data_IF_142194928862
#
_entry.id   IF_142194928862
#
_cell.length_a   1.000
_cell.length_b   1.000
_cell.length_c   1.000
_cell.angle_alpha   90.00
_cell.angle_beta   90.00
_cell.angle_gamma   90.00
#
_symmetry.space_group_name_H-M   'P 1'
#
loop_
_entity.id
_entity.type
_entity.pdbx_description
1 polymer ?
#
# COMPACT_ATOMS: atom_id res chain seq x y z
N UNK A 1 -17.42 -49.34 9.36
CA UNK A 1 -17.71 -48.81 8.46
C UNK A 1 -19.06 -47.16 8.90
N UNK A 2 -19.44 -47.27 9.82
CA UNK A 2 -20.29 -45.84 10.98
C UNK A 2 -19.17 -45.03 11.03
N UNK A 3 -18.02 -45.71 11.98
CA UNK A 3 -17.18 -44.61 12.42
C UNK A 3 -16.26 -43.72 10.96
N UNK A 4 -16.06 -44.24 10.04
CA UNK A 4 -14.65 -44.03 8.92
C UNK A 4 -15.60 -42.75 8.23
N UNK A 5 -17.07 -43.05 7.91
CA UNK A 5 -18.65 -42.09 6.93
C UNK A 5 -18.16 -40.92 8.51
N UNK A 6 -18.54 -41.24 9.45
CA UNK A 6 -18.37 -40.09 10.51
C UNK A 6 -17.28 -39.14 10.72
N UNK A 7 -15.58 -39.66 10.49
CA UNK A 7 -14.93 -38.93 10.38
C UNK A 7 -14.67 -38.59 8.96
N UNK A 8 -14.79 -39.28 8.38
CA UNK A 8 -15.02 -38.18 6.52
C UNK A 8 -16.16 -37.11 6.76
N UNK A 9 -17.13 -37.25 7.28
CA UNK A 9 -18.10 -36.43 7.47
C UNK A 9 -17.60 -35.17 8.30
N UNK A 10 -16.96 -35.00 9.32
CA UNK A 10 -16.26 -33.73 10.05
C UNK A 10 -15.62 -33.80 9.38
N UNK A 11 -14.14 -34.01 8.71
CA UNK A 11 -12.64 -33.54 7.60
C UNK A 11 -13.69 -32.93 6.66
N UNK A 12 -14.72 -33.06 5.98
CA UNK A 12 -15.29 -32.37 5.22
C UNK A 12 -15.57 -31.38 5.82
N UNK A 13 -16.67 -31.31 6.83
CA UNK A 13 -17.18 -29.91 7.36
C UNK A 13 -16.00 -28.85 7.84
N UNK A 14 -14.91 -29.38 8.37
CA UNK A 14 -13.79 -29.06 8.76
C UNK A 14 -13.32 -28.26 7.46
N UNK A 15 -13.26 -28.82 6.21
CA UNK A 15 -12.53 -28.64 5.16
C UNK A 15 -13.47 -27.24 4.65
N UNK A 16 -14.50 -27.48 4.65
CA UNK A 16 -15.73 -26.01 4.34
C UNK A 16 -15.58 -25.52 5.06
N UNK A 17 -14.96 -25.27 6.33
CA UNK A 17 -14.84 -24.36 7.16
C UNK A 17 -13.76 -23.27 6.20
N UNK A 18 -12.83 -24.05 6.01
CA UNK A 18 -11.53 -23.47 5.13
C UNK A 18 -11.78 -22.79 3.95
N UNK A 19 -13.05 -23.02 3.74
CA UNK A 19 -12.93 -21.77 2.56
C UNK A 19 -12.71 -20.11 2.95
N UNK A 20 -11.23 -20.25 2.51
CA UNK A 20 -10.76 -18.60 2.86
C UNK A 20 -12.00 -17.89 2.01
N UNK A 21 -12.08 -16.78 3.22
CA UNK A 21 -12.20 -15.50 2.32
C UNK A 21 -11.50 -14.41 1.72
N UNK A 22 -10.74 -15.03 1.30
CA UNK A 22 -9.74 -14.50 0.10
C UNK A 22 -10.20 -12.73 -0.08
N UNK A 23 -10.34 -12.43 0.85
CA UNK A 23 -10.53 -10.57 0.44
C UNK A 23 -9.91 -10.32 -0.79
N UNK A 24 -11.08 -9.75 -1.74
CA UNK A 24 -10.64 -9.74 -3.35
C UNK A 24 -10.24 -7.93 -3.35
N UNK A 25 -8.72 -7.33 -3.14
CA UNK A 25 -8.09 -6.04 -3.44
C UNK A 25 -9.22 -5.28 -4.80
N UNK A 26 -10.05 -4.72 -4.74
CA UNK A 26 -10.26 -3.68 -5.64
C UNK A 26 -9.67 -2.04 -5.88
N UNK A 27 -9.09 -1.35 -6.48
CA UNK A 27 -8.37 0.11 -7.12
C UNK A 27 -9.63 1.13 -7.29
N UNK A 28 -9.93 1.56 -6.25
CA UNK A 28 -10.99 2.40 -6.79
C UNK A 28 -10.79 4.34 -6.98
N UNK A 29 -9.78 4.70 -6.64
CA UNK A 29 -9.42 5.82 -7.04
C UNK A 29 -8.07 6.05 -6.64
N UNK A 30 -6.71 6.94 -6.89
CA UNK A 30 -5.69 7.43 -6.85
C UNK A 30 -5.57 9.27 -6.88
N UNK A 31 -5.12 9.87 -6.01
CA UNK A 31 -4.78 11.11 -5.39
C UNK A 31 -3.49 12.04 -5.35
N UNK A 32 -2.86 12.23 -6.06
CA UNK A 32 -1.56 12.78 -5.66
C UNK A 32 -1.45 14.44 -5.63
N UNK A 33 -0.79 14.89 -4.88
CA UNK A 33 -1.00 16.25 -4.99
C UNK A 33 0.19 16.92 -4.49
N UNK A 34 0.99 17.68 -5.25
CA UNK A 34 2.44 18.56 -4.19
C UNK A 34 2.00 19.95 -3.95
N UNK A 35 2.43 19.90 -2.86
CA UNK A 35 2.32 21.26 -2.36
C UNK A 35 3.50 22.45 -2.28
N UNK A 36 4.47 21.72 -3.17
CA UNK A 36 5.63 23.07 -3.60
C UNK A 36 5.99 22.26 -4.99
N UNK A 37 5.33 22.55 -6.04
CA UNK A 37 5.81 22.43 -7.31
C UNK A 37 7.15 22.54 -7.79
N UNK A 38 8.07 23.75 -7.22
CA UNK A 38 9.48 24.13 -7.28
C UNK A 38 10.12 23.06 -6.57
N UNK A 39 9.83 22.22 -5.81
CA UNK A 39 10.77 20.77 -4.91
C UNK A 39 10.17 19.99 -6.04
N UNK A 40 9.13 19.29 -5.51
CA UNK A 40 8.40 18.34 -6.38
C UNK A 40 7.55 18.05 -7.61
N UNK A 41 7.10 17.67 -8.39
CA UNK A 41 5.63 17.78 -9.07
C UNK A 41 5.39 16.00 -9.49
N UNK A 42 3.99 15.87 -9.58
CA UNK A 42 3.64 14.44 -10.12
C UNK A 42 3.31 14.34 -11.90
N UNK A 43 4.71 13.81 -12.44
CA UNK A 43 4.37 13.81 -13.77
C UNK A 43 3.34 13.20 -14.44
N UNK A 44 2.59 12.12 -13.24
CA UNK A 44 1.85 11.02 -13.53
C UNK A 44 1.29 10.13 -12.17
N UNK A 45 0.02 9.97 -11.68
CA UNK A 45 -0.29 9.36 -11.21
C UNK A 45 -1.80 9.09 -11.25
N UNK A 46 -1.98 7.95 -11.70
CA UNK A 46 -3.37 7.09 -12.09
C UNK A 46 -3.44 5.75 -11.64
N UNK A 47 -4.55 5.27 -11.96
CA UNK A 47 -4.91 3.99 -12.15
C UNK A 47 -5.13 3.84 -13.58
N UNK A 48 -4.79 2.48 -14.07
CA UNK A 48 -5.53 1.96 -15.33
C UNK A 48 -6.02 0.83 -15.34
N UNK A 49 -7.13 0.77 -15.93
CA UNK A 49 -7.77 -0.97 -16.62
C UNK A 49 -7.47 -1.47 -17.98
N UNK A 50 -6.67 -2.60 -17.97
CA UNK A 50 -6.55 -2.76 -18.80
C UNK A 50 -7.37 -3.46 -19.21
N UNK A 51 -7.80 -4.62 -18.52
CA UNK A 51 -9.12 -5.65 -19.22
C UNK A 51 -10.15 -5.70 -17.49
N UNK A 52 -11.37 -6.11 -17.87
CA UNK A 52 -12.22 -6.73 -16.51
C UNK A 52 -11.56 -6.70 -15.06
N UNK A 53 -10.39 -8.00 -14.97
CA UNK A 53 -9.20 -8.49 -14.08
C UNK A 53 -8.03 -7.60 -13.96
N UNK A 54 -7.35 -7.33 -14.93
CA UNK A 54 -6.14 -6.29 -14.54
C UNK A 54 -6.31 -4.87 -14.24
N UNK A 55 -6.61 -3.91 -13.56
CA UNK A 55 -6.10 -2.99 -13.10
C UNK A 55 -4.51 -2.61 -12.73
N UNK A 56 -3.96 -1.48 -12.56
CA UNK A 56 -2.74 -1.12 -11.76
C UNK A 56 -2.83 0.07 -11.65
N UNK A 57 -1.68 0.49 -10.93
CA UNK A 57 -1.23 1.59 -10.42
C UNK A 57 -0.11 1.88 -10.69
N UNK A 58 0.29 3.07 -10.96
CA UNK A 58 0.95 3.92 -11.97
C UNK A 58 1.72 5.61 -11.24
N UNK A 59 2.45 5.69 -11.03
CA UNK A 59 2.75 7.17 -10.37
C UNK A 59 4.29 7.72 -10.27
N UNK A 60 4.46 8.95 -10.95
CA UNK A 60 5.69 8.92 -11.55
C UNK A 60 6.07 10.62 -10.70
N UNK A 61 7.20 10.79 -10.02
CA UNK A 61 7.24 11.93 -8.70
C UNK A 61 8.98 12.95 -9.72
N UNK A 62 8.60 13.68 -10.50
CA UNK A 62 9.87 14.28 -10.56
C UNK A 62 10.57 15.08 -9.56
N UNK A 63 11.58 15.30 -9.22
CA UNK A 63 12.66 15.60 -8.21
C UNK A 63 13.44 17.06 -8.60
N UNK A 64 12.52 17.74 -8.58
CA UNK A 64 13.37 19.28 -9.00
C UNK A 64 14.96 19.96 -8.02
N UNK A 65 14.47 19.49 -6.91
CA UNK A 65 16.01 19.91 -5.61
C UNK A 65 16.59 18.31 -5.08
N UNK A 66 17.53 17.74 -5.50
CA UNK A 66 18.30 16.84 -5.25
C UNK A 66 19.58 16.91 -4.98
N UNK A 67 20.12 16.02 -4.00
CA UNK A 67 20.11 15.06 -3.34
C UNK A 67 19.26 15.86 -2.44
N UNK A 68 18.00 14.59 -1.99
CA UNK A 68 17.54 14.32 -0.93
C UNK A 68 17.81 13.92 -0.33
N UNK A 69 18.52 14.12 1.53
CA UNK A 69 19.09 13.63 2.39
C UNK A 69 17.87 13.30 3.55
N UNK A 70 16.99 14.04 4.02
CA UNK A 70 16.09 13.85 5.15
C UNK A 70 14.49 13.63 4.51
N UNK A 71 13.72 12.77 5.06
CA UNK A 71 12.51 12.25 4.06
C UNK A 71 12.22 11.15 5.48
N UNK A 72 11.07 12.39 6.13
CA UNK A 72 9.82 11.59 7.42
C UNK A 72 8.53 11.85 6.13
N UNK A 73 7.87 9.96 6.34
CA UNK A 73 6.72 9.91 6.12
C UNK A 73 5.67 9.60 6.95
N UNK A 74 4.53 10.29 6.60
CA UNK A 74 3.60 10.04 7.91
C UNK A 74 2.65 8.69 6.97
N UNK A 75 1.78 7.62 7.65
CA UNK A 75 0.61 7.05 6.82
C UNK A 75 -0.13 7.12 8.12
N UNK A 76 -0.79 7.01 6.92
CA UNK A 76 -2.87 6.78 8.19
C UNK A 76 -3.33 5.93 7.23
N UNK A 77 -3.96 5.10 7.68
CA UNK A 77 -4.84 3.93 7.34
C UNK A 77 -6.22 4.27 7.91
N UNK A 78 -7.04 4.57 6.61
CA UNK A 78 -8.35 4.88 7.38
C UNK A 78 -9.23 4.01 6.71
N UNK A 79 -10.46 4.04 7.54
CA UNK A 79 -11.50 3.25 6.63
C UNK A 79 -12.58 3.79 6.66
N UNK A 80 -13.69 3.60 5.72
CA UNK A 80 -14.72 3.75 5.49
C UNK A 80 -16.12 3.48 6.44
N UNK A 81 -16.76 5.12 6.95
CA UNK A 81 -17.51 4.29 7.88
C UNK A 81 -19.20 5.51 7.32
N UNK A 82 -19.18 6.25 7.99
CA UNK A 82 -19.71 7.46 8.00
C UNK A 82 -19.00 8.56 7.33
N UNK A 83 -17.98 8.32 7.15
CA UNK A 83 -16.97 9.23 6.57
C UNK A 83 -15.64 7.95 6.76
N UNK A 84 -14.39 8.58 6.20
CA UNK A 84 -13.02 7.97 6.15
C UNK A 84 -12.67 8.37 7.60
N UNK A 85 -12.43 7.09 8.57
CA UNK A 85 -12.59 7.37 10.11
C UNK A 85 -10.78 7.08 10.17
N UNK A 86 -9.60 6.93 10.94
CA UNK A 86 -8.38 6.50 11.56
C UNK A 86 -9.32 5.35 11.56
N UNK A 87 -8.07 4.09 11.23
CA UNK A 87 -8.44 2.51 11.56
C UNK A 87 -7.58 1.80 12.49
N UNK A 88 -6.11 1.70 11.83
CA UNK A 88 -5.19 0.49 12.79
C UNK A 88 -3.91 1.75 12.63
N UNK A 89 -3.73 1.90 12.00
CA UNK A 89 -2.14 2.94 11.86
C UNK A 89 -2.19 4.43 11.61
N UNK A 90 -1.55 4.81 12.37
CA UNK A 90 -1.13 6.16 12.17
C UNK A 90 0.18 6.90 12.35
N UNK A 91 1.46 6.35 11.46
CA UNK A 91 2.84 6.65 12.42
C UNK A 91 3.46 7.26 11.52
N UNK A 92 4.19 8.04 11.78
CA UNK A 92 5.34 8.75 11.50
C UNK A 92 6.65 8.44 11.00
N UNK A 93 7.86 8.19 10.44
CA UNK A 93 8.50 7.38 10.16
C UNK A 93 9.51 8.28 9.62
N UNK A 94 11.14 8.23 9.53
CA UNK A 94 11.95 8.46 9.21
C UNK A 94 12.52 7.61 7.77
N UNK A 95 12.30 7.65 6.57
CA UNK A 95 12.11 6.85 5.20
C UNK A 95 13.14 6.04 5.31
N UNK A 96 14.66 6.99 5.36
CA UNK A 96 16.06 7.03 5.23
C UNK A 96 16.37 5.71 6.45
N UNK A 97 16.06 5.70 7.34
CA UNK A 97 16.52 5.22 8.51
C UNK A 97 15.56 4.09 8.37
N UNK A 98 14.53 3.95 7.92
CA UNK A 98 13.54 2.29 7.64
C UNK A 98 14.37 1.80 6.36
N UNK A 99 14.22 2.29 5.42
CA UNK A 99 15.30 1.43 4.10
C UNK A 99 16.34 1.22 4.39
N UNK A 100 17.17 2.09 5.59
CA UNK A 100 18.60 0.65 6.01
C UNK A 100 18.49 0.06 6.81
N UNK A 101 17.64 0.02 7.45
CA UNK A 101 16.97 -0.95 8.54
C UNK A 101 16.00 -1.36 8.79
N UNK A 102 15.36 -2.12 7.80
CA UNK A 102 13.50 -2.85 7.75
C UNK A 102 13.16 -3.06 9.14
N UNK A 103 14.09 -3.66 10.31
CA UNK A 103 13.50 -4.21 11.43
C UNK A 103 13.37 -2.83 12.45
N UNK A 104 13.88 -1.75 11.72
CA UNK A 104 13.31 -0.22 12.74
C UNK A 104 11.96 0.02 12.65
N UNK A 105 10.99 -0.09 11.67
CA UNK A 105 9.65 0.24 11.71
C UNK A 105 9.04 -0.92 11.52
N UNK A 106 8.04 -2.06 11.53
CA UNK A 106 7.14 -3.36 10.82
C UNK A 106 6.48 -3.03 10.61
N UNK A 107 5.88 -1.91 10.80
CA UNK A 107 4.37 -1.34 10.04
C UNK A 107 5.36 -0.57 8.66
N UNK A 108 5.92 0.04 8.66
CA UNK A 108 6.38 0.55 7.62
C UNK A 108 6.72 -0.12 6.78
N UNK A 109 7.84 -1.31 6.63
CA UNK A 109 8.37 -2.06 6.49
C UNK A 109 7.42 -3.55 5.67
N UNK A 110 6.10 -3.68 6.25
CA UNK A 110 4.62 -3.86 5.82
C UNK A 110 3.92 -3.00 4.31
N UNK A 111 4.35 -1.59 4.46
CA UNK A 111 3.60 -0.69 4.02
C UNK A 111 4.40 -0.40 2.36
N UNK A 112 5.63 -0.62 3.00
CA UNK A 112 6.62 -0.50 1.78
C UNK A 112 6.33 -1.58 1.14
N UNK A 113 6.90 -3.08 1.89
CA UNK A 113 6.52 -4.08 0.66
C UNK A 113 5.39 -4.37 -0.06
N UNK A 114 4.35 -3.22 0.05
CA UNK A 114 3.02 -3.53 -0.97
C UNK A 114 3.25 -2.71 -2.14
N UNK A 115 4.45 -2.24 -2.22
CA UNK A 115 4.76 -1.12 -3.58
C UNK A 115 6.40 -1.31 -3.83
N UNK A 116 7.32 -1.87 -3.21
CA UNK A 116 9.18 -1.79 -3.04
C UNK A 116 9.04 -3.00 -4.49
N UNK A 117 8.25 -3.82 -5.05
CA UNK A 117 8.49 -4.65 -6.56
C UNK A 117 8.62 -3.88 -7.89
N UNK A 118 7.26 -2.96 -7.07
CA UNK A 118 7.00 -1.94 -8.46
C UNK A 118 7.41 -0.82 -8.58
N UNK A 119 8.93 -0.37 -7.83
CA UNK A 119 9.20 0.60 -7.53
C UNK A 119 10.87 1.01 -7.57
N UNK A 120 11.37 2.08 -7.67
CA UNK A 120 13.13 1.93 -7.92
C UNK A 120 13.31 2.53 -6.39
N UNK A 121 12.71 3.41 -5.49
CA UNK A 121 12.63 3.24 -4.20
C UNK A 121 13.69 2.21 -3.44
N UNK A 122 14.18 1.60 -3.71
CA UNK A 122 14.55 0.47 -3.68
C UNK A 122 15.98 0.21 -3.03
N UNK A 123 16.74 1.82 -2.19
CA UNK A 123 17.74 1.31 -2.04
C UNK A 123 17.93 3.03 -0.72
N UNK A 124 18.81 3.44 -0.14
CA UNK A 124 18.70 4.17 1.05
C UNK A 124 19.12 5.58 0.45
N UNK A 125 18.56 6.32 1.29
CA UNK A 125 19.13 7.72 1.25
C UNK A 125 20.46 7.96 1.02
N UNK A 126 21.09 8.63 0.33
CA UNK A 126 19.86 10.34 -0.71
C UNK A 126 19.08 10.00 -1.92
N UNK A 127 18.25 10.75 -2.39
CA UNK A 127 17.32 10.03 -3.33
C UNK A 127 17.89 11.22 -4.11
N UNK A 128 18.95 11.09 -5.80
CA UNK A 128 18.89 12.06 -6.21
C UNK A 128 18.66 11.53 -7.69
N UNK A 129 17.26 10.57 -8.34
CA UNK A 129 16.65 10.52 -9.08
C UNK A 129 14.81 10.66 -9.25
N UNK A 130 14.22 11.05 -10.03
CA UNK A 130 12.51 10.94 -10.46
C UNK A 130 12.41 9.50 -8.87
N UNK A 131 11.43 9.53 -8.81
CA UNK A 131 10.63 8.50 -8.06
C UNK A 131 9.47 7.85 -8.78
N UNK A 132 9.95 6.74 -8.49
CA UNK A 132 8.30 6.62 -9.39
C UNK A 132 7.64 4.95 -8.77
N UNK A 133 6.51 4.67 -8.74
CA UNK A 133 6.19 3.05 -9.15
C UNK A 133 5.30 2.82 -10.14
N UNK A 134 6.04 1.76 -11.01
CA UNK A 134 5.32 1.63 -11.82
C UNK A 134 4.36 0.09 -12.22
N UNK A 135 3.14 0.06 -12.77
CA UNK A 135 2.27 -0.77 -12.69
C UNK A 135 2.06 -1.65 -11.77
N UNK A 136 1.88 -1.16 -10.79
CA UNK A 136 1.63 -2.07 -9.43
C UNK A 136 0.41 -2.65 -9.09
N UNK A 137 0.21 -3.77 -9.82
CA UNK A 137 -0.85 -4.27 -10.16
C UNK A 137 -2.34 -4.90 -9.16
N UNK A 138 -3.16 -5.17 -9.07
CA UNK A 138 -4.39 -5.56 -8.20
C UNK A 138 -4.03 -6.80 -7.73
N UNK A 139 -3.54 -7.97 -9.08
CA UNK A 139 -3.54 -8.93 -8.08
C UNK A 139 -1.86 -9.45 -7.45
N UNK A 140 -1.28 -8.47 -7.01
CA UNK A 140 0.30 -8.21 -6.04
C UNK A 140 -0.39 -7.97 -4.91
N UNK A 141 -0.91 -6.62 -4.66
CA UNK A 141 -1.83 -6.45 -3.98
C UNK A 141 -2.88 -7.56 -3.15
N UNK A 142 -3.52 -8.13 -4.46
CA UNK A 142 -4.19 -9.31 -3.45
C UNK A 142 -3.22 -10.08 -2.65
N UNK A 143 -2.26 -10.83 -3.26
CA UNK A 143 -1.46 -11.62 -2.47
C UNK A 143 -0.71 -11.01 -1.45
N UNK A 144 -0.42 -9.78 -1.09
CA UNK A 144 0.13 -9.35 0.11
C UNK A 144 -0.78 -9.01 1.21
N UNK A 145 -1.92 -8.34 1.03
CA UNK A 145 -3.01 -8.39 1.80
C UNK A 145 -3.64 -9.53 2.46
N UNK A 146 -3.73 -10.38 1.62
CA UNK A 146 -4.54 -11.78 1.93
C UNK A 146 -3.20 -12.78 2.80
N UNK A 147 -2.11 -12.41 2.42
CA UNK A 147 -1.11 -13.41 2.86
C UNK A 147 -0.28 -13.19 4.19
N UNK A 148 -0.25 -12.02 4.13
CA UNK A 148 0.86 -11.44 5.88
C UNK A 148 -0.23 -10.85 6.71
N UNK A 149 -1.51 -10.23 6.25
CA UNK A 149 -2.51 -9.20 7.45
C UNK A 149 -4.03 -8.93 6.66
N UNK A 150 -5.02 -10.12 7.42
CA UNK A 150 -6.13 -10.28 7.13
C UNK A 150 -6.91 -8.98 7.66
N UNK A 151 -7.07 -8.14 6.66
CA UNK A 151 -7.77 -7.01 7.10
C UNK A 151 -9.87 -6.94 6.66
N UNK A 152 -10.52 -6.78 7.59
CA UNK A 152 -11.32 -6.98 7.44
C UNK A 152 -12.47 -6.25 6.03
N UNK A 153 -13.59 -6.99 5.77
CA UNK A 153 -14.07 -6.45 4.39
C UNK A 153 -14.35 -4.67 4.22
N UNK A 154 -14.52 -4.24 3.31
CA UNK A 154 -14.60 -2.62 3.07
C UNK A 154 -13.81 -1.69 2.69
N UNK A 155 -14.51 -0.08 2.59
CA UNK A 155 -13.85 0.80 1.78
C UNK A 155 -12.86 1.60 3.13
N UNK A 156 -11.10 1.50 1.86
CA UNK A 156 -10.10 1.80 2.41
C UNK A 156 -9.69 3.21 2.05
N UNK A 157 -8.89 3.67 2.80
CA UNK A 157 -8.05 5.04 2.00
C UNK A 157 -6.48 4.86 2.46
N UNK A 158 -5.59 4.48 1.95
CA UNK A 158 -4.24 4.81 2.37
C UNK A 158 -4.04 6.79 2.25
N UNK A 159 -3.99 7.01 3.25
CA UNK A 159 -3.10 8.40 3.15
C UNK A 159 -1.57 8.20 3.51
N UNK A 160 -1.12 9.03 2.43
CA UNK A 160 0.89 9.28 3.33
C UNK A 160 1.22 10.67 2.93
N UNK A 161 1.99 11.02 3.71
CA UNK A 161 2.33 12.67 3.90
C UNK A 161 4.01 12.36 3.83
N UNK A 162 4.56 13.19 2.64
CA UNK A 162 5.76 13.01 2.13
C UNK A 162 6.33 14.73 2.52
N UNK A 163 7.13 14.04 4.13
CA UNK A 163 8.15 15.47 4.52
C UNK A 163 9.69 15.28 3.83
N UNK A 164 9.96 16.75 2.99
CA UNK A 164 11.56 17.18 2.83
C UNK A 164 12.13 17.88 3.83
N UNK A 165 13.08 17.45 4.35
CA UNK A 165 13.42 18.57 5.47
C UNK A 165 12.59 19.18 6.65
N UNK A 166 11.15 18.64 6.53
CA UNK A 166 10.81 19.08 7.63
C UNK A 166 9.16 19.47 7.19
N UNK A 167 9.50 19.80 5.74
CA UNK A 167 8.12 20.51 4.72
C UNK A 167 7.43 19.43 4.30
N UNK A 168 6.20 19.80 4.20
CA UNK A 168 5.49 18.70 3.51
C UNK A 168 5.66 18.66 2.16
N UNK A 169 5.71 18.18 0.99
CA UNK A 169 6.15 18.22 -0.49
C UNK A 169 5.05 17.71 -1.14
N UNK A 170 4.33 16.42 -0.56
CA UNK A 170 3.48 15.83 -1.62
C UNK A 170 2.59 14.84 -0.65
N UNK A 171 1.00 15.07 -1.05
CA UNK A 171 0.22 13.93 -0.17
C UNK A 171 -0.30 13.06 -1.52
N UNK A 172 -0.10 11.26 -1.15
CA UNK A 172 -0.74 10.46 -1.97
C UNK A 172 -1.93 9.89 -1.21
N UNK A 173 -3.18 10.00 -1.59
CA UNK A 173 -4.18 9.38 -1.32
C UNK A 173 -4.68 7.83 -2.20
N UNK A 174 -4.52 7.04 -1.65
CA UNK A 174 -4.80 5.74 -2.36
C UNK A 174 -6.04 4.91 -1.54
N UNK A 175 -6.99 5.17 -2.75
CA UNK A 175 -8.37 4.58 -2.32
C UNK A 175 -8.67 2.87 -2.57
N UNK A 176 -8.78 1.98 -2.13
CA UNK A 176 -9.49 0.35 -2.42
C UNK A 176 -10.52 0.21 -1.25
N UNK A 177 -10.77 -1.00 -2.30
CA UNK A 177 -12.27 -1.60 -1.62
C UNK A 177 -11.46 -3.24 -1.30
N UNK A 178 -11.34 -4.07 -0.15
CA UNK A 178 -11.77 -5.26 0.41
C UNK A 178 -12.75 -5.80 0.39
N UNK A 179 -12.87 -7.04 -0.56
CA UNK A 179 -14.41 -7.58 -0.89
C UNK A 179 -14.54 -9.00 -0.73
#
# INVERSE_FOLDING_TARGET
>A
MWKLIALMSNIIMLLSLITEIASLVEFTNIKCTSWDKAFDDFEYCHLKSVNRSFKYLSLKVNLHKVPITKVKVNFSLLKRFNGYKPFLYNITVDACKALRHSKYNPIFSFFYGLFKHHSNMNHTCPFDHDLIVEKLPTNFMNQKVNGDIKFPHGDYLFHSDWYAYGINRATVDFFLTLS
#
